data_IF_010062270708
#
_entry.id   IF_010062270708
#
_cell.length_a   1.000
_cell.length_b   1.000
_cell.length_c   1.000
_cell.angle_alpha   90.00
_cell.angle_beta   90.00
_cell.angle_gamma   90.00
#
_symmetry.space_group_name_H-M   'P 1'
#
loop_
_entity.id
_entity.type
_entity.pdbx_description
1 polymer ?
#
# COMPACT_ATOMS: atom_id res chain seq x y z
N UNK A 1 -6.51 -10.00 8.81
CA UNK A 1 -5.54 -9.98 7.47
C UNK A 1 -4.25 -9.77 7.93
N UNK A 2 -3.92 -8.99 8.70
CA UNK A 2 -2.26 -8.89 9.23
C UNK A 2 -2.33 -9.40 10.78
N UNK A 3 -1.42 -10.11 10.73
CA UNK A 3 -0.85 -10.43 12.19
C UNK A 3 0.42 -10.49 12.65
N UNK A 4 0.89 -9.63 13.31
CA UNK A 4 2.26 -9.12 13.75
C UNK A 4 2.12 -9.39 15.27
N UNK A 5 3.72 -10.56 15.54
CA UNK A 5 3.78 -10.80 17.23
C UNK A 5 5.51 -10.65 17.16
N UNK A 6 5.74 -9.80 18.16
CA UNK A 6 6.80 -9.83 18.57
C UNK A 6 8.16 -9.27 17.67
N UNK A 7 7.91 -8.45 16.53
CA UNK A 7 8.53 -8.30 14.82
C UNK A 7 9.67 -7.41 15.66
N UNK A 8 10.95 -7.89 15.33
CA UNK A 8 11.92 -7.11 15.80
C UNK A 8 13.08 -6.99 14.10
N UNK A 9 13.74 -6.15 14.65
CA UNK A 9 14.05 -5.70 12.98
C UNK A 9 15.31 -4.81 12.89
N UNK A 10 16.46 -5.57 13.20
CA UNK A 10 18.24 -4.78 12.94
C UNK A 10 18.88 -4.74 11.50
N UNK A 11 18.91 -3.17 11.16
CA UNK A 11 20.07 -3.34 10.27
C UNK A 11 21.81 -3.09 10.69
N UNK A 12 22.26 -4.77 10.19
CA UNK A 12 23.58 -4.27 10.09
C UNK A 12 24.14 -3.69 9.43
N UNK A 13 25.34 -2.82 10.69
CA UNK A 13 26.33 -1.98 9.63
C UNK A 13 27.52 -1.68 11.01
N UNK A 14 28.19 -0.37 10.56
CA UNK A 14 29.66 -0.27 12.25
C UNK A 14 28.54 -0.29 12.97
N UNK A 15 27.13 0.32 12.95
CA UNK A 15 26.79 0.59 14.43
C UNK A 15 25.73 -0.40 14.26
N UNK A 16 25.32 -1.53 14.53
CA UNK A 16 23.88 -1.78 14.55
C UNK A 16 22.80 -1.27 14.50
N UNK A 17 21.83 -0.62 14.08
CA UNK A 17 20.05 -0.05 14.11
C UNK A 17 19.22 -0.81 14.57
N UNK A 18 18.73 -0.77 15.49
CA UNK A 18 17.26 -1.73 16.16
C UNK A 18 16.20 -1.05 15.18
N UNK A 19 15.97 -1.09 14.53
CA UNK A 19 14.55 -0.31 14.14
C UNK A 19 13.24 -0.42 14.67
N UNK A 20 12.92 -1.52 14.72
CA UNK A 20 11.36 -2.25 14.69
C UNK A 20 11.78 -3.22 16.44
N UNK A 21 10.80 -2.76 17.49
CA UNK A 21 11.74 -3.58 18.88
C UNK A 21 10.41 -3.76 19.43
N UNK A 22 10.27 -5.14 19.28
CA UNK A 22 9.10 -6.37 19.41
C UNK A 22 7.73 -5.58 18.73
N UNK A 23 7.42 -5.37 17.59
CA UNK A 23 6.19 -4.89 17.06
C UNK A 23 5.29 -5.86 17.15
N UNK A 24 3.94 -5.05 17.88
CA UNK A 24 2.44 -6.14 17.76
C UNK A 24 1.52 -5.09 17.01
N UNK A 25 0.47 -6.04 15.74
CA UNK A 25 0.15 -5.23 15.06
C UNK A 25 -1.23 -5.86 14.47
N UNK A 26 -2.37 -6.11 14.78
CA UNK A 26 -3.40 -6.73 14.20
C UNK A 26 -4.57 -5.34 13.15
N UNK A 27 -4.27 -6.04 12.28
CA UNK A 27 -5.52 -5.24 10.89
C UNK A 27 -6.43 -6.24 10.72
N UNK A 28 -7.64 -6.27 10.39
CA UNK A 28 -8.81 -6.91 10.09
C UNK A 28 -8.81 -7.19 8.71
N UNK A 29 -9.72 -7.67 8.05
CA UNK A 29 -9.76 -7.71 6.75
C UNK A 29 -10.87 -6.39 6.37
N UNK A 30 -10.29 -5.97 5.68
CA UNK A 30 -11.55 -4.52 5.00
C UNK A 30 -11.14 -3.67 5.91
N UNK A 31 -9.97 -3.28 6.92
CA UNK A 31 -9.69 -2.21 7.60
C UNK A 31 -9.15 -1.18 6.69
N UNK A 32 -9.53 0.00 6.97
CA UNK A 32 -8.55 1.05 6.33
C UNK A 32 -7.61 2.07 7.33
N UNK A 33 -6.66 1.59 7.81
CA UNK A 33 -5.35 2.07 8.99
C UNK A 33 -4.63 2.91 8.50
N UNK A 34 -3.88 4.09 9.22
CA UNK A 34 -3.00 4.52 9.00
C UNK A 34 -1.87 4.25 9.91
N UNK A 35 -0.47 4.15 9.52
CA UNK A 35 0.68 4.29 10.64
C UNK A 35 1.65 5.56 10.70
N UNK A 36 1.46 6.14 11.69
CA UNK A 36 1.72 7.73 12.02
C UNK A 36 3.06 7.31 12.95
N UNK A 37 3.50 8.25 12.39
CA UNK A 37 5.24 8.55 13.32
C UNK A 37 6.17 9.86 12.96
N UNK A 38 7.24 10.50 13.47
CA UNK A 38 8.27 10.91 12.82
C UNK A 38 9.26 10.45 11.97
N UNK A 39 9.91 11.39 11.08
CA UNK A 39 10.74 10.49 10.56
C UNK A 39 11.87 9.76 11.19
N UNK A 40 12.07 8.63 10.53
CA UNK A 40 13.12 7.68 11.26
C UNK A 40 12.56 6.48 12.55
N UNK A 41 10.92 6.75 12.41
CA UNK A 41 10.54 5.53 13.41
C UNK A 41 10.00 4.55 13.06
N UNK A 42 10.74 4.37 12.38
CA UNK A 42 10.37 3.09 11.49
C UNK A 42 9.23 2.51 10.85
N UNK A 43 8.66 3.24 10.45
CA UNK A 43 7.33 3.50 9.76
C UNK A 43 7.63 2.44 8.09
N UNK A 44 8.42 3.18 6.82
CA UNK A 44 8.92 2.67 6.00
C UNK A 44 9.63 1.16 6.37
N UNK A 45 10.26 0.99 7.63
CA UNK A 45 10.99 -0.55 7.49
C UNK A 45 9.86 -1.30 7.77
N UNK A 46 8.60 -0.76 8.64
CA UNK A 46 7.25 -1.72 8.98
C UNK A 46 6.70 -1.91 7.83
N UNK A 47 6.36 -1.24 7.34
CA UNK A 47 5.86 -1.24 5.71
C UNK A 47 6.50 -2.12 4.54
N UNK A 48 8.09 -1.98 4.62
CA UNK A 48 8.42 -3.22 3.59
C UNK A 48 8.27 -4.86 4.17
N UNK A 49 8.26 -4.48 5.78
CA UNK A 49 8.13 -5.54 6.04
C UNK A 49 6.49 -6.46 5.67
N UNK A 50 5.85 -6.01 6.33
CA UNK A 50 4.33 -5.49 5.60
C UNK A 50 3.88 -6.29 4.14
N UNK A 51 5.02 -5.47 3.39
CA UNK A 51 4.94 -5.60 1.97
C UNK A 51 6.00 -7.06 1.39
N UNK A 52 6.32 -7.74 2.33
CA UNK A 52 7.66 -8.95 1.74
C UNK A 52 8.39 -8.38 1.29
N UNK A 53 8.41 -6.69 1.14
CA UNK A 53 10.10 -6.51 0.75
C UNK A 53 11.18 -6.76 1.88
N UNK A 54 10.83 -7.22 2.53
CA UNK A 54 12.47 -6.87 3.60
C UNK A 54 11.87 -7.94 4.59
N UNK A 55 13.22 -8.39 5.39
CA UNK A 55 12.43 -9.68 6.41
C UNK A 55 12.47 -9.39 7.90
N UNK A 56 12.23 -9.89 8.72
CA UNK A 56 12.80 -9.48 10.03
C UNK A 56 13.57 -10.75 10.65
N UNK A 57 13.88 -10.25 11.88
CA UNK A 57 15.09 -10.69 12.82
C UNK A 57 14.65 -11.62 13.37
N UNK A 58 13.28 -11.59 14.32
CA UNK A 58 12.27 -12.37 15.45
C UNK A 58 11.03 -12.05 15.18
N UNK A 59 10.35 -12.75 15.85
CA UNK A 59 8.93 -12.94 15.99
C UNK A 59 8.09 -13.64 15.21
N UNK A 60 6.50 -13.33 14.97
CA UNK A 60 6.04 -13.97 14.06
C UNK A 60 4.94 -12.84 12.83
N UNK A 61 5.07 -13.00 11.42
CA UNK A 61 3.85 -12.80 10.55
C UNK A 61 3.42 -13.70 9.91
N UNK A 62 1.82 -13.45 9.97
CA UNK A 62 1.08 -13.74 9.58
C UNK A 62 0.32 -12.84 8.22
N UNK A 63 0.51 -13.09 6.96
CA UNK A 63 -0.61 -12.60 6.48
C UNK A 63 -1.52 -13.25 5.69
N UNK A 64 -3.32 -12.74 6.28
CA UNK A 64 -4.08 -13.82 5.89
C UNK A 64 -3.84 -15.20 6.37
N UNK A 65 -3.08 -15.48 7.43
CA UNK A 65 -3.19 -17.09 8.02
C UNK A 65 -2.14 -17.52 7.47
N UNK A 66 -1.40 -17.31 6.41
CA UNK A 66 -0.43 -17.51 6.22
C UNK A 66 1.24 -17.06 6.74
N UNK A 67 1.70 -18.21 7.05
CA UNK A 67 3.34 -17.51 7.67
C UNK A 67 4.28 -17.26 7.06
N UNK A 68 4.63 -15.68 6.59
CA UNK A 68 5.71 -15.09 5.93
C UNK A 68 6.99 -15.18 6.68
N UNK A 69 7.51 -15.91 6.70
CA UNK A 69 9.04 -15.96 7.32
C UNK A 69 9.94 -17.04 6.27
N UNK A 70 11.46 -16.44 6.30
CA UNK A 70 12.54 -17.33 5.41
C UNK A 70 11.98 -17.83 3.95
N UNK A 71 10.86 -17.20 3.45
CA UNK A 71 10.75 -17.41 2.42
C UNK A 71 11.75 -16.89 1.15
N UNK A 72 11.78 -17.70 0.03
CA UNK A 72 12.42 -17.34 -1.12
C UNK A 72 12.50 -16.47 -2.01
N UNK A 73 13.22 -15.96 -2.61
CA UNK A 73 12.65 -14.60 -3.41
C UNK A 73 11.66 -14.82 -4.46
N UNK A 74 11.64 -16.25 -4.99
CA UNK A 74 10.75 -16.20 -6.09
C UNK A 74 9.09 -16.44 -5.32
N UNK A 75 8.89 -17.32 -4.16
CA UNK A 75 7.82 -17.07 -3.24
C UNK A 75 7.56 -15.86 -2.59
N UNK A 76 8.33 -15.16 -2.24
CA UNK A 76 8.29 -13.53 -1.69
C UNK A 76 7.63 -12.74 -2.87
N UNK A 77 8.02 -12.52 -4.07
CA UNK A 77 7.30 -12.08 -5.66
C UNK A 77 6.13 -12.60 -5.59
N UNK A 78 5.96 -14.28 -5.80
CA UNK A 78 4.70 -14.76 -5.26
C UNK A 78 3.67 -14.11 -4.70
N UNK A 79 3.94 -14.26 -3.91
CA UNK A 79 2.82 -13.47 -2.56
C UNK A 79 2.64 -12.12 -2.83
N UNK A 80 3.70 -11.35 -3.03
CA UNK A 80 3.58 -9.89 -3.38
C UNK A 80 2.84 -9.72 -4.31
N UNK A 81 2.89 -9.98 -5.41
CA UNK A 81 1.84 -9.88 -6.94
C UNK A 81 0.65 -10.06 -6.54
N UNK A 82 0.40 -11.43 -5.74
CA UNK A 82 -0.83 -12.11 -5.59
C UNK A 82 -1.85 -11.15 -4.67
N UNK A 83 -1.59 -11.03 -3.31
CA UNK A 83 -2.09 -10.39 -2.21
C UNK A 83 -1.89 -8.57 -1.89
N UNK A 84 -0.94 -8.26 -2.45
CA UNK A 84 -0.32 -6.56 -1.99
C UNK A 84 -0.02 -5.72 -3.27
N UNK A 85 -1.35 -5.02 -3.54
CA UNK A 85 -0.61 -3.36 -3.82
C UNK A 85 0.30 -2.79 -3.28
N UNK A 86 0.33 -1.88 -4.26
CA UNK A 86 1.48 -1.08 -3.85
C UNK A 86 1.19 0.32 -4.38
N UNK A 87 1.29 1.50 -3.81
CA UNK A 87 1.23 2.88 -3.61
C UNK A 87 2.37 3.68 -3.31
N UNK A 88 3.30 4.79 -3.89
CA UNK A 88 4.35 5.65 -3.12
C UNK A 88 4.26 6.84 -3.55
N UNK A 89 4.80 7.46 -2.42
CA UNK A 89 5.06 8.73 -3.17
C UNK A 89 5.25 9.43 -4.42
N UNK A 90 6.65 8.67 -4.29
CA UNK A 90 7.13 8.85 -5.88
C UNK A 90 6.84 7.93 -6.90
N UNK A 91 5.63 7.57 -6.88
CA UNK A 91 4.46 7.08 -7.94
C UNK A 91 5.42 5.44 -8.39
N UNK A 92 6.89 5.39 -8.54
CA UNK A 92 7.33 4.49 -9.18
C UNK A 92 7.03 3.77 -10.66
N UNK A 93 6.06 4.69 -11.22
CA UNK A 93 5.94 4.22 -12.72
C UNK A 93 7.53 4.04 -13.76
N UNK A 94 7.66 3.53 -14.59
CA UNK A 94 8.08 3.25 -15.21
C UNK A 94 8.68 4.25 -16.64
N UNK A 95 9.94 5.11 -16.29
CA UNK A 95 9.48 6.37 -17.04
C UNK A 95 9.58 6.19 -18.88
N UNK A 96 10.02 5.06 -19.16
CA UNK A 96 10.17 4.70 -20.65
C UNK A 96 9.15 3.41 -21.02
N UNK A 97 7.77 3.13 -20.06
CA UNK A 97 6.62 2.51 -20.39
C UNK A 97 5.37 3.66 -20.62
N UNK A 98 4.55 3.51 -21.10
CA UNK A 98 3.66 4.44 -21.37
C UNK A 98 2.64 4.00 -19.77
N UNK A 99 0.95 4.49 -19.90
CA UNK A 99 0.72 4.55 -18.66
C UNK A 99 -0.04 2.91 -18.52
N UNK A 100 -0.91 2.62 -19.77
CA UNK A 100 -1.32 1.28 -20.11
C UNK A 100 -0.02 0.30 -19.35
N UNK A 101 1.18 0.49 -20.24
CA UNK A 101 2.06 -0.53 -20.00
C UNK A 101 2.63 -0.81 -18.12
N UNK A 102 2.38 0.45 -17.48
CA UNK A 102 3.25 0.44 -16.17
C UNK A 102 1.76 -0.56 -15.35
N UNK A 103 0.25 -0.32 -16.34
CA UNK A 103 -0.54 -1.16 -15.35
C UNK A 103 -0.93 -2.44 -15.66
N UNK A 104 -0.43 -2.85 -17.25
CA UNK A 104 -0.02 -4.20 -17.48
C UNK A 104 1.01 -5.15 -16.71
N UNK A 105 2.27 -4.55 -15.81
CA UNK A 105 3.38 -5.05 -15.88
C UNK A 105 2.62 -6.03 -14.75
N UNK A 106 1.93 -6.19 -13.38
CA UNK A 106 2.05 -6.89 -12.21
C UNK A 106 1.48 -8.17 -13.52
N UNK A 107 0.40 -8.11 -14.09
CA UNK A 107 -0.16 -9.32 -15.23
C UNK A 107 0.59 -9.68 -15.86
N UNK A 108 1.90 -9.20 -16.20
CA UNK A 108 3.13 -9.69 -17.14
C UNK A 108 3.76 -11.05 -16.62
N UNK A 109 4.02 -10.62 -15.28
CA UNK A 109 4.54 -11.63 -14.19
C UNK A 109 3.95 -12.60 -13.91
N UNK A 110 2.08 -12.24 -14.26
CA UNK A 110 1.29 -13.44 -13.90
C UNK A 110 1.23 -14.49 -14.77
N UNK A 111 1.87 -14.44 -16.11
CA UNK A 111 2.09 -14.91 -17.22
C UNK A 111 0.43 -14.64 -18.16
N UNK A 112 0.00 -13.41 -18.27
CA UNK A 112 -1.60 -13.34 -18.66
C UNK A 112 -1.28 -12.96 -19.75
N UNK A 113 -1.70 -13.40 -21.16
CA UNK A 113 -1.37 -13.26 -22.42
C UNK A 113 -1.24 -11.83 -22.67
N UNK A 114 -0.90 -11.02 -23.41
CA UNK A 114 -0.96 -9.59 -24.08
C UNK A 114 -2.28 -9.09 -24.34
N UNK A 115 -2.63 -9.68 -24.78
CA UNK A 115 -4.24 -9.50 -25.35
C UNK A 115 -5.06 -9.14 -24.21
N UNK A 116 -5.03 -9.77 -23.26
CA UNK A 116 -6.12 -9.93 -22.17
C UNK A 116 -5.75 -9.22 -21.21
N UNK A 117 -3.82 -8.75 -20.84
CA UNK A 117 -3.54 -8.21 -19.76
C UNK A 117 -3.72 -6.80 -20.43
N UNK A 118 -4.28 -6.13 -21.67
CA UNK A 118 -4.02 -4.77 -22.12
C UNK A 118 -5.52 -4.40 -22.06
N UNK A 119 -6.56 -5.30 -22.45
CA UNK A 119 -7.77 -4.82 -22.28
C UNK A 119 -8.06 -4.88 -20.71
N UNK A 120 -7.55 -5.71 -19.40
CA UNK A 120 -7.91 -5.60 -18.41
C UNK A 120 -6.95 -4.52 -17.82
N UNK A 121 -5.90 -3.52 -18.58
CA UNK A 121 -5.35 -2.39 -17.68
C UNK A 121 -6.18 -1.36 -18.43
N UNK A 122 -7.05 -1.54 -19.58
CA UNK A 122 -7.88 -0.09 -19.81
C UNK A 122 -8.90 -0.17 -19.58
N UNK A 123 -9.46 -1.49 -18.52
CA UNK A 123 -10.97 -1.12 -18.26
C UNK A 123 -10.37 -1.03 -16.49
N UNK A 124 -9.08 -0.96 -15.74
CA UNK A 124 -9.11 -0.26 -14.79
C UNK A 124 -8.78 1.48 -14.68
N UNK A 125 -7.36 1.64 -16.17
CA UNK A 125 -7.48 3.16 -16.19
C UNK A 125 -8.68 4.05 -16.94
N UNK A 126 -9.88 3.20 -17.56
CA UNK A 126 -11.25 3.89 -17.14
C UNK A 126 -12.25 4.25 -16.29
N UNK A 127 -11.58 2.89 -15.61
CA UNK A 127 -12.66 3.54 -14.14
C UNK A 127 -11.65 4.81 -13.17
N UNK A 128 -10.35 4.60 -13.83
CA UNK A 128 -10.00 5.64 -12.59
C UNK A 128 -9.48 7.43 -13.85
N UNK A 129 -10.39 7.11 -14.63
CA UNK A 129 -10.66 8.10 -16.01
C UNK A 129 -9.40 8.87 -15.96
N UNK A 130 -8.47 7.80 -16.69
CA UNK A 130 -7.83 7.73 -17.50
C UNK A 130 -7.11 7.49 -18.75
N UNK A 131 -8.48 6.41 -19.10
CA UNK A 131 -8.64 6.26 -20.49
C UNK A 131 -7.81 6.67 -21.89
N UNK A 132 -7.91 7.88 -21.91
CA UNK A 132 -7.47 9.06 -22.82
C UNK A 132 -5.97 9.22 -22.53
N UNK A 133 -5.18 8.83 -21.38
CA UNK A 133 -4.06 8.80 -21.25
C UNK A 133 -3.20 7.68 -20.87
N UNK A 134 -3.90 6.61 -21.85
CA UNK A 134 -3.23 5.25 -21.62
C UNK A 134 -2.23 5.19 -22.73
N UNK A 135 -1.77 5.68 -23.64
CA UNK A 135 -0.56 5.95 -24.36
C UNK A 135 0.56 6.85 -23.90
N UNK A 136 0.75 7.75 -23.02
CA UNK A 136 1.32 8.56 -22.23
C UNK A 136 2.08 8.44 -21.28
N UNK A 137 3.71 8.77 -21.88
CA UNK A 137 4.27 8.14 -20.90
C UNK A 137 4.61 9.44 -19.20
N UNK A 138 4.83 8.77 -18.17
CA UNK A 138 4.72 9.47 -17.16
C UNK A 138 5.48 10.92 -16.96
N UNK A 139 5.98 11.38 -17.65
CA UNK A 139 7.03 12.89 -17.99
C UNK A 139 6.04 13.65 -18.98
N UNK A 140 4.54 13.20 -19.35
CA UNK A 140 3.78 13.86 -20.25
C UNK A 140 2.60 14.07 -19.01
N UNK A 141 2.61 13.58 -17.85
CA UNK A 141 1.32 13.10 -17.07
C UNK A 141 1.68 13.94 -15.59
N UNK A 142 0.22 14.61 -15.14
CA UNK A 142 0.12 15.24 -13.71
C UNK A 142 0.54 14.40 -12.69
N UNK A 143 0.80 14.46 -11.84
CA UNK A 143 1.20 13.96 -10.23
C UNK A 143 0.08 13.51 -9.99
N UNK A 144 -1.60 13.77 -9.81
CA UNK A 144 -2.35 12.81 -9.72
C UNK A 144 -2.76 12.00 -10.63
N UNK A 145 -2.64 12.39 -11.98
CA UNK A 145 -2.71 11.17 -13.29
C UNK A 145 -1.58 9.99 -13.34
N UNK A 146 -0.46 10.47 -12.55
CA UNK A 146 0.43 9.42 -12.55
C UNK A 146 0.72 8.79 -10.99
N UNK A 147 -0.42 9.15 -9.73
CA UNK A 147 -1.11 8.12 -8.60
C UNK A 147 -1.93 7.60 -9.33
N UNK A 148 -3.17 8.01 -10.11
CA UNK A 148 -4.27 7.27 -10.35
C UNK A 148 -3.56 6.20 -11.32
N UNK A 149 -2.40 6.11 -12.13
CA UNK A 149 -1.78 5.14 -12.92
C UNK A 149 -1.27 4.19 -11.66
N UNK A 150 -0.37 4.84 -10.75
CA UNK A 150 -0.02 3.83 -10.13
C UNK A 150 -0.95 2.77 -8.78
N UNK A 151 -2.20 4.19 -8.70
CA UNK A 151 -3.59 2.93 -8.36
C UNK A 151 -3.76 2.08 -9.05
N UNK A 152 -3.91 2.11 -10.24
CA UNK A 152 -4.88 1.41 -11.27
C UNK A 152 -3.76 -0.19 -11.49
N UNK A 153 -2.25 0.70 -11.16
CA UNK A 153 -1.33 -1.07 -11.49
C UNK A 153 -1.96 -1.71 -10.01
N UNK A 154 -1.53 -1.01 -8.62
CA UNK A 154 -1.71 -1.52 -7.67
C UNK A 154 -3.11 -2.45 -7.30
N UNK A 155 -4.46 -2.16 -8.10
CA UNK A 155 -5.53 -2.93 -8.24
C UNK A 155 -5.51 -4.02 -9.27
N UNK A 156 -4.87 -4.14 -10.41
CA UNK A 156 -5.03 -4.88 -11.46
C UNK A 156 -5.20 -6.52 -11.00
N UNK A 157 -4.17 -6.72 -10.34
CA UNK A 157 -4.45 -8.02 -9.49
C UNK A 157 -5.46 -8.36 -8.92
N UNK A 158 -5.93 -7.54 -8.29
CA UNK A 158 -6.85 -7.74 -7.36
C UNK A 158 -6.62 -8.36 -6.22
N UNK A 159 -5.75 -7.57 -5.22
CA UNK A 159 -4.96 -7.43 -4.19
C UNK A 159 -5.99 -7.77 -3.12
N UNK A 160 -5.38 -8.57 -2.19
CA UNK A 160 -6.27 -8.26 -0.71
C UNK A 160 -5.87 -7.36 0.63
N UNK A 161 -4.75 -6.64 -0.13
CA UNK A 161 -4.42 -5.19 0.70
C UNK A 161 -3.59 -4.43 -0.23
N UNK A 162 -3.56 -3.24 0.01
CA UNK A 162 -2.83 -2.16 -0.50
C UNK A 162 -1.86 -1.54 0.71
N UNK A 163 -0.37 -1.50 0.62
CA UNK A 163 0.05 -0.72 0.91
C UNK A 163 0.74 0.61 0.54
N UNK A 164 0.33 1.86 1.21
CA UNK A 164 0.29 3.19 0.50
C UNK A 164 1.57 3.63 1.22
N UNK A 165 2.68 4.16 0.84
CA UNK A 165 3.48 5.13 1.58
C UNK A 165 3.52 6.50 0.96
N UNK A 166 3.38 7.37 1.86
CA UNK A 166 2.54 8.75 1.95
C UNK A 166 2.31 9.25 -0.04
N UNK A 167 1.02 8.26 0.12
CA UNK A 167 -0.19 8.64 -1.01
C UNK A 167 -0.59 9.67 -1.37
N UNK A 168 -0.43 11.04 -0.93
CA UNK A 168 -0.19 11.84 -1.24
C UNK A 168 0.81 12.95 -1.07
N UNK A 169 1.66 12.64 -0.66
CA UNK A 169 3.05 13.38 -0.46
C UNK A 169 3.66 14.06 -1.47
N UNK A 170 3.73 14.02 -2.59
CA UNK A 170 3.85 14.30 -4.38
C UNK A 170 3.05 15.45 -4.78
N UNK A 171 1.66 15.52 -4.04
CA UNK A 171 0.02 15.57 -4.59
C UNK A 171 0.01 16.91 -4.29
N UNK A 172 -0.46 17.92 -5.00
CA UNK A 172 -1.21 19.40 -4.69
C UNK A 172 -2.57 18.96 -3.82
N UNK A 173 -3.00 20.11 -2.44
CA UNK A 173 -4.12 19.48 -1.78
C UNK A 173 -5.37 19.06 -2.65
N UNK A 174 -5.80 19.70 -3.57
CA UNK A 174 -7.41 19.08 -4.06
C UNK A 174 -6.68 17.82 -4.37
N UNK A 175 -5.82 17.65 -5.26
CA UNK A 175 -5.62 16.14 -5.96
C UNK A 175 -5.03 15.32 -4.66
N UNK A 176 -5.02 15.53 -3.47
CA UNK A 176 -4.68 14.62 -2.35
C UNK A 176 -6.08 14.24 -1.74
N UNK A 177 -6.91 15.41 -1.54
CA UNK A 177 -8.50 14.87 -1.21
C UNK A 177 -8.93 13.60 -2.12
N UNK A 178 -8.93 14.01 -3.85
CA UNK A 178 -9.39 12.66 -4.88
C UNK A 178 -8.79 11.84 -4.66
N UNK A 179 -7.22 11.57 -3.96
CA UNK A 179 -7.18 10.05 -4.05
C UNK A 179 -7.12 9.43 -2.69
N UNK A 180 -7.12 10.52 -1.61
CA UNK A 180 -8.15 9.66 -0.15
C UNK A 180 -9.03 9.38 -0.51
N UNK A 181 -10.16 10.00 -0.90
CA UNK A 181 -11.41 9.73 -1.30
C UNK A 181 -11.57 8.31 -2.61
N UNK A 182 -10.59 8.50 -3.20
CA UNK A 182 -10.67 7.20 -3.73
C UNK A 182 -10.01 5.74 -3.45
N UNK A 183 -9.27 6.04 -2.47
CA UNK A 183 -8.73 4.94 -1.39
C UNK A 183 -10.01 4.38 -0.43
N UNK A 184 -10.62 5.38 0.17
CA UNK A 184 -12.01 5.30 1.01
C UNK A 184 -12.99 4.29 0.01
N UNK A 185 -13.07 4.75 -1.55
CA UNK A 185 -14.22 4.09 -2.01
C UNK A 185 -13.87 2.93 -2.29
N UNK A 186 -12.52 2.22 -2.97
CA UNK A 186 -11.98 1.24 -2.73
C UNK A 186 -12.08 0.33 -1.65
N UNK A 187 -11.60 0.65 -0.77
CA UNK A 187 -11.81 0.10 1.06
C UNK A 187 -13.34 -0.87 1.00
N UNK A 188 -13.96 0.68 0.99
CA UNK A 188 -15.90 0.59 1.35
C UNK A 188 -16.93 -0.40 0.26
N UNK A 189 -15.91 -0.10 -1.20
CA UNK A 189 -16.88 -0.51 -1.79
C UNK A 189 -16.20 -2.39 -2.03
N UNK A 190 -15.29 -2.38 -2.54
CA UNK A 190 -14.53 -3.61 -2.75
C UNK A 190 -13.91 -4.30 -1.24
N UNK A 191 -13.82 -3.77 -0.28
CA UNK A 191 -14.26 -4.50 0.66
C UNK A 191 -12.22 -4.67 0.82
N UNK A 192 -11.23 -4.26 0.14
CA UNK A 192 -9.96 -3.99 0.40
C UNK A 192 -9.29 -3.52 2.15
N UNK A 193 -8.36 -4.44 2.44
CA UNK A 193 -7.86 -3.88 3.28
C UNK A 193 -6.59 -2.68 3.07
N UNK A 194 -6.71 -1.58 3.23
CA UNK A 194 -5.71 -0.59 2.93
C UNK A 194 -4.90 -0.30 4.66
N UNK A 195 -3.56 -0.29 4.45
CA UNK A 195 -2.55 0.29 5.23
C UNK A 195 -1.74 1.29 4.78
N UNK A 196 -1.75 2.48 5.19
CA UNK A 196 -1.80 4.35 4.82
C UNK A 196 -0.17 4.19 5.35
N UNK A 197 0.82 4.78 5.22
CA UNK A 197 1.79 4.98 6.46
C UNK A 197 1.74 6.53 5.91
N UNK A 198 1.87 7.20 6.74
CA UNK A 198 1.93 8.95 6.83
C UNK A 198 2.69 9.43 7.67
N UNK A 199 2.93 11.09 7.45
CA UNK A 199 3.16 11.74 8.77
C UNK A 199 2.06 12.86 8.74
N UNK A 200 1.07 13.22 7.63
CA UNK A 200 0.21 13.89 7.66
C UNK A 200 -0.93 13.71 8.56
N UNK A 201 -1.10 14.35 9.77
CA UNK A 201 -2.70 14.11 10.64
C UNK A 201 -3.68 14.19 9.67
N UNK A 202 -3.76 15.20 8.71
CA UNK A 202 -4.89 15.38 7.54
C UNK A 202 -5.24 13.70 6.98
N UNK A 203 -4.59 12.82 6.49
CA UNK A 203 -4.60 11.62 6.04
C UNK A 203 -5.03 10.73 6.87
N UNK A 204 -4.19 10.79 8.14
CA UNK A 204 -4.46 9.78 9.04
C UNK A 204 -5.76 9.80 9.66
N UNK A 205 -6.67 10.66 9.77
CA UNK A 205 -8.06 11.02 10.30
C UNK A 205 -9.16 10.81 9.46
N UNK A 206 -8.61 10.71 8.00
CA UNK A 206 -9.38 9.66 6.75
C UNK A 206 -9.49 7.93 7.37
N UNK A 207 -8.77 7.72 8.52
CA UNK A 207 -8.77 5.92 7.79
C UNK A 207 -9.46 6.02 9.23
N UNK A 208 -10.04 4.43 9.98
CA UNK A 208 -10.56 4.17 10.84
C UNK A 208 -9.78 3.64 12.11
N UNK A 209 -8.38 3.75 12.14
CA UNK A 209 -7.76 3.09 13.10
C UNK A 209 -6.41 4.37 12.42
N UNK A 210 -5.76 4.46 13.33
CA UNK A 210 -4.42 5.29 13.57
C UNK A 210 -3.57 4.46 14.81
N UNK A 211 -2.29 4.40 14.09
CA UNK A 211 -1.26 3.15 14.66
C UNK A 211 -0.62 4.36 14.96
N UNK A 212 0.45 4.99 15.97
CA UNK A 212 1.37 5.70 16.22
C UNK A 212 2.80 4.72 16.68
N UNK A 213 4.06 5.26 15.61
CA UNK A 213 4.99 4.19 15.73
C UNK A 213 5.70 5.50 16.01
N UNK A 214 6.41 5.01 17.43
CA UNK A 214 7.52 6.24 17.71
C UNK A 214 8.87 5.34 18.09
N UNK A 215 10.56 5.70 17.66
CA UNK A 215 11.37 4.81 18.23
C UNK A 215 11.27 3.43 17.79
N UNK A 216 10.96 3.05 17.26
CA UNK A 216 10.65 1.19 16.92
C UNK A 216 9.64 0.72 17.19
N UNK A 217 8.77 1.10 18.42
CA UNK A 217 7.94 0.90 18.85
C UNK A 217 6.26 1.32 19.22
N UNK A 218 5.22 0.41 18.66
CA UNK A 218 3.98 1.30 18.95
C UNK A 218 3.55 1.82 20.08
N UNK A 219 3.09 2.73 20.05
CA UNK A 219 2.99 3.79 21.42
C UNK A 219 1.42 3.90 22.17
N UNK A 220 1.00 4.18 20.70
CA UNK A 220 -0.57 4.28 20.44
C UNK A 220 -1.30 4.38 19.50
N UNK A 221 -2.64 3.07 19.57
CA UNK A 221 -3.36 3.53 18.75
C UNK A 221 -4.85 3.66 18.59
N UNK A 222 -5.47 4.64 17.93
CA UNK A 222 -6.38 5.38 18.07
C UNK A 222 -7.65 4.64 17.19
N UNK A 223 -8.64 4.51 17.66
CA UNK A 223 -9.90 4.14 16.54
C UNK A 223 -10.46 5.36 16.45
N UNK A 224 -10.81 5.64 15.18
CA UNK A 224 -11.97 6.80 14.55
C UNK A 224 -12.98 6.68 14.28
N UNK A 225 -14.01 6.78 15.43
CA UNK A 225 -15.35 5.67 15.02
C UNK A 225 -16.54 6.29 14.40
N UNK A 226 -16.28 7.66 13.80
CA UNK A 226 -17.33 8.41 13.33
C UNK A 226 -17.01 7.77 11.84
N UNK A 227 -16.35 7.18 11.27
CA UNK A 227 -16.39 6.46 9.77
C UNK A 227 -16.86 5.01 9.98
N UNK A 228 -17.48 4.21 10.52
CA UNK A 228 -18.29 3.78 11.26
C UNK A 228 -19.78 3.39 11.24
N UNK A 229 -20.34 4.34 10.74
CA UNK A 229 -21.84 5.29 11.36
C UNK A 229 -22.75 5.31 10.06
N UNK A 230 -21.87 5.15 9.04
CA UNK A 230 -21.93 4.78 7.88
C UNK A 230 -22.34 3.82 6.80
N UNK A 231 -22.10 2.31 8.03
CA UNK A 231 -21.84 1.29 7.85
C UNK A 231 -23.86 0.97 8.11
N UNK A 232 -24.56 1.50 8.72
CA UNK A 232 -25.88 1.08 8.93
C UNK A 232 -27.00 1.40 8.03
N UNK A 233 -27.59 0.56 7.44
CA UNK A 233 -28.86 0.87 6.73
C UNK A 233 -28.94 1.51 4.91
N UNK A 234 -28.95 0.88 4.48
CA UNK A 234 -29.73 0.64 3.10
C UNK A 234 -29.84 -0.67 2.16
#
# INVERSE_FOLDING_TARGET
MIHLKDINKTYQGAQPLHVLKGINLDVEKGEFVSIMGASGSGKSTLLNILGILDNYDSGEYLLNGVPIWNLSESRAAEYRNKMIGFIFQSFNLIPFKTAVENVELPLFYQGVSRKKRHQMAMEYLDRLSLAQWANHYPNEMSGGQKQRVAIARALITKPQIILADEPTGALDSKTSVEVMDLLKKLNHDEGITIVVVTHEGGVANETNKIIHIKDGLIGKIEENFDHHANRGFK
#
